data_IF_506570561789
#
_entry.id   IF_506570561789
#
_cell.length_a   1.000
_cell.length_b   1.000
_cell.length_c   1.000
_cell.angle_alpha   90.00
_cell.angle_beta   90.00
_cell.angle_gamma   90.00
#
_symmetry.space_group_name_H-M   'P 1'
#
loop_
_entity.id
_entity.type
_entity.pdbx_description
1 polymer ?
#
# COMPACT_ATOMS: atom_id res chain seq x y z
N UNK A 1 -24.67 -11.35 5.84
CA UNK A 1 -23.19 -10.59 5.44
C UNK A 1 -23.68 -9.14 4.57
N UNK A 2 -22.54 -8.32 5.59
CA UNK A 2 -22.48 -6.59 4.93
C UNK A 2 -22.21 -7.26 3.52
N UNK A 3 -22.72 -6.39 2.55
CA UNK A 3 -21.75 -6.29 1.56
C UNK A 3 -20.75 -4.70 1.39
N UNK A 4 -20.00 -4.68 0.53
CA UNK A 4 -18.95 -3.50 0.45
C UNK A 4 -19.12 -2.06 0.71
N UNK A 5 -20.65 -1.71 0.11
CA UNK A 5 -21.10 -1.06 -0.37
C UNK A 5 -21.74 -0.74 1.17
N UNK A 6 -22.25 -1.19 2.06
CA UNK A 6 -22.92 -1.45 3.85
C UNK A 6 -21.96 -1.16 4.49
N UNK A 7 -20.96 -1.95 4.38
CA UNK A 7 -19.55 -1.59 5.32
C UNK A 7 -18.54 -0.41 5.41
N UNK A 8 -18.87 0.10 3.74
CA UNK A 8 -18.17 1.78 3.93
C UNK A 8 -18.76 2.67 4.48
N UNK A 9 -20.41 2.13 4.17
CA UNK A 9 -21.33 3.29 4.78
C UNK A 9 -21.36 3.02 6.23
N UNK A 10 -21.14 2.06 6.99
CA UNK A 10 -21.22 1.88 8.79
C UNK A 10 -19.68 2.49 9.39
N UNK A 11 -18.07 2.23 8.48
CA UNK A 11 -17.23 2.71 8.63
C UNK A 11 -17.37 4.63 8.36
N UNK A 12 -17.73 4.91 7.11
CA UNK A 12 -17.98 6.16 7.20
C UNK A 12 -18.73 7.12 8.56
N UNK A 13 -20.20 6.21 9.14
CA UNK A 13 -20.15 7.17 10.39
C UNK A 13 -19.75 7.00 11.95
N UNK A 14 -18.88 6.12 11.62
CA UNK A 14 -18.18 6.19 12.90
C UNK A 14 -17.27 7.59 13.70
N UNK A 15 -16.77 7.87 14.40
CA UNK A 15 -16.26 8.86 14.88
C UNK A 15 -15.10 8.92 14.17
N UNK A 16 -14.16 9.47 14.30
CA UNK A 16 -12.73 9.64 13.38
C UNK A 16 -11.71 8.84 13.99
N UNK A 17 -11.34 8.95 15.84
CA UNK A 17 -10.60 7.93 16.38
C UNK A 17 -10.82 6.35 16.44
N UNK A 18 -12.41 6.01 16.25
CA UNK A 18 -12.91 4.71 15.65
C UNK A 18 -11.92 4.23 14.26
N UNK A 19 -12.13 5.28 13.47
CA UNK A 19 -12.14 4.82 12.33
C UNK A 19 -10.34 4.49 12.06
N UNK A 20 -9.63 5.33 12.57
CA UNK A 20 -8.01 5.31 12.90
C UNK A 20 -8.16 3.71 13.41
N UNK A 21 -8.66 3.52 14.85
CA UNK A 21 -8.27 2.38 15.57
C UNK A 21 -8.55 0.94 14.70
N UNK A 22 -10.22 1.56 13.14
CA UNK A 22 -9.98 0.14 12.56
C UNK A 22 -9.17 0.23 11.59
N UNK A 23 -8.61 1.13 10.73
CA UNK A 23 -7.81 1.49 9.78
C UNK A 23 -6.53 0.59 10.55
N UNK A 24 -6.11 1.00 11.26
CA UNK A 24 -4.46 0.52 12.14
C UNK A 24 -4.78 -1.04 12.24
N UNK A 25 -5.60 -1.85 12.63
CA UNK A 25 -6.20 -3.10 12.86
C UNK A 25 -6.39 -3.84 10.93
N UNK A 26 -6.90 -3.04 10.22
CA UNK A 26 -6.81 -3.83 9.13
C UNK A 26 -5.55 -4.19 8.82
N UNK A 27 -4.66 -2.46 8.80
CA UNK A 27 -3.34 -2.88 8.23
C UNK A 27 -2.26 -3.66 8.81
N UNK A 28 -2.40 -3.90 9.92
CA UNK A 28 -1.79 -4.86 10.72
C UNK A 28 -2.14 -6.42 10.83
N UNK A 29 -3.84 -6.73 10.17
CA UNK A 29 -4.23 -7.95 9.46
C UNK A 29 -3.88 -8.48 8.29
N UNK A 30 -2.81 -7.72 7.30
CA UNK A 30 -2.80 -7.80 6.26
C UNK A 30 -1.57 -9.12 6.41
N UNK A 31 -1.25 -10.02 5.50
CA UNK A 31 -0.20 -10.91 5.66
C UNK A 31 1.21 -10.16 5.37
N UNK A 32 2.14 -10.88 6.31
CA UNK A 32 3.28 -10.73 6.03
C UNK A 32 3.52 -10.52 4.17
N UNK A 33 3.93 -9.73 3.96
CA UNK A 33 4.24 -9.51 2.54
C UNK A 33 4.80 -10.85 1.99
N UNK A 34 4.97 -11.37 0.75
CA UNK A 34 5.55 -12.60 0.32
C UNK A 34 6.75 -12.16 -0.28
N UNK A 35 6.82 -10.89 -0.03
CA UNK A 35 8.17 -9.88 -0.42
C UNK A 35 8.88 -8.97 0.25
N UNK A 36 9.71 -9.56 1.27
CA UNK A 36 10.88 -9.09 1.96
C UNK A 36 12.41 -8.72 1.44
N UNK A 37 12.37 -7.06 1.98
CA UNK A 37 13.34 -6.46 0.95
C UNK A 37 14.83 -5.65 2.30
N UNK A 38 15.76 -6.53 1.83
CA UNK A 38 16.86 -6.01 3.16
C UNK A 38 17.02 -4.46 3.32
N UNK A 39 17.28 -3.74 4.13
CA UNK A 39 17.97 -2.36 4.30
C UNK A 39 19.07 -2.19 2.81
N UNK A 40 20.01 -3.09 3.12
CA UNK A 40 21.16 -3.24 2.05
C UNK A 40 20.59 -3.30 0.74
N UNK A 41 19.53 -3.82 0.19
CA UNK A 41 18.71 -3.80 -0.94
C UNK A 41 18.52 -2.45 -1.09
N UNK A 42 17.83 -1.92 -0.04
CA UNK A 42 16.92 -0.40 0.08
C UNK A 42 18.13 0.93 -0.13
N UNK A 43 19.18 0.48 0.79
CA UNK A 43 20.56 1.23 0.45
C UNK A 43 20.81 1.69 -0.95
N UNK A 44 21.16 0.30 -1.83
CA UNK A 44 21.71 -0.04 -2.97
C UNK A 44 20.73 0.66 -4.22
N UNK A 45 19.38 0.63 -3.79
CA UNK A 45 18.36 1.34 -4.57
C UNK A 45 18.43 2.78 -4.77
N UNK A 46 18.62 3.29 -3.52
CA UNK A 46 18.62 4.59 -3.02
C UNK A 46 20.22 5.11 -3.51
N UNK A 47 21.33 4.55 -3.87
CA UNK A 47 22.66 4.79 -4.74
C UNK A 47 22.47 4.77 -6.04
N UNK A 48 21.74 4.04 -6.54
CA UNK A 48 20.89 4.14 -8.38
C UNK A 48 20.64 5.12 -8.36
N UNK A 49 19.55 4.76 -7.51
CA UNK A 49 18.82 6.51 -8.04
C UNK A 49 19.37 7.69 -7.60
N UNK A 50 20.21 7.98 -7.23
CA UNK A 50 21.34 9.55 -7.06
C UNK A 50 22.14 9.06 -8.27
N UNK A 51 22.59 8.70 -8.66
CA UNK A 51 23.75 8.16 -9.70
C UNK A 51 22.69 8.34 -11.41
N UNK A 52 21.28 8.23 -11.02
CA UNK A 52 20.83 7.97 -12.36
C UNK A 52 20.65 6.69 -12.90
N UNK A 53 21.19 5.83 -12.28
CA UNK A 53 21.26 4.37 -12.75
C UNK A 53 19.58 4.00 -12.87
N UNK A 54 19.06 4.49 -12.12
CA UNK A 54 17.33 4.08 -11.97
C UNK A 54 16.48 5.63 -12.18
N UNK A 55 15.79 5.51 -12.74
CA UNK A 55 14.71 6.42 -12.45
C UNK A 55 13.66 6.19 -11.45
N UNK A 56 12.83 7.56 -10.66
CA UNK A 56 11.67 7.56 -10.54
C UNK A 56 10.59 7.32 -10.96
N UNK A 57 9.90 6.60 -10.95
CA UNK A 57 8.41 6.63 -11.58
C UNK A 57 7.49 7.78 -10.85
N UNK A 58 6.77 7.95 -12.00
CA UNK A 58 5.44 9.62 -11.12
C UNK A 58 4.16 8.01 -10.85
N UNK A 59 3.76 9.31 -9.98
CA UNK A 59 2.43 7.80 -8.90
C UNK A 59 1.43 7.85 -10.20
N UNK A 60 1.33 8.52 -10.80
CA UNK A 60 0.41 7.45 -12.62
C UNK A 60 0.51 6.11 -13.03
N UNK A 61 2.38 6.35 -13.03
CA UNK A 61 2.88 5.04 -13.50
C UNK A 61 2.74 4.27 -12.41
N UNK A 62 3.15 4.15 -11.28
CA UNK A 62 2.63 3.42 -10.33
C UNK A 62 1.17 2.92 -10.20
N UNK A 63 0.27 3.89 -10.71
CA UNK A 63 -1.02 3.32 -10.36
C UNK A 63 -1.34 2.32 -11.55
N UNK A 64 -0.78 2.69 -12.36
CA UNK A 64 -1.22 2.03 -13.93
C UNK A 64 -0.27 0.58 -14.17
N UNK A 65 0.76 0.42 -13.09
CA UNK A 65 1.38 -0.57 -12.79
C UNK A 65 0.79 -1.75 -11.53
N UNK A 66 0.63 -1.16 -10.58
CA UNK A 66 -0.59 -1.87 -9.59
C UNK A 66 -1.40 -2.25 -9.99
N UNK A 67 -2.64 -1.44 -11.05
CA UNK A 67 -3.62 -1.82 -11.40
C UNK A 67 -3.74 -3.32 -12.44
N UNK A 68 -2.06 -3.22 -13.05
CA UNK A 68 -2.12 -4.29 -14.34
C UNK A 68 -1.94 -5.53 -13.23
N UNK A 69 -0.82 -5.65 -12.83
CA UNK A 69 -0.89 -6.29 -11.52
C UNK A 69 -1.55 -7.61 -10.95
N UNK A 70 -2.70 -6.55 -10.55
CA UNK A 70 -3.67 -7.43 -9.87
C UNK A 70 -4.77 -8.09 -10.71
N UNK A 71 -4.36 -8.22 -12.21
CA UNK A 71 -5.00 -8.64 -13.41
C UNK A 71 -4.76 -10.20 -13.34
N UNK A 72 -3.70 -11.14 -12.55
CA UNK A 72 -3.32 -11.99 -12.99
C UNK A 72 -3.64 -13.14 -11.58
#
# INVERSE_FOLDING_TARGET
>A
MANLAEFKEQVAALPVEQRASLASFLLHSLPDPDYDVSDEEVAERVRQMKSREVGSISMDELRKGVASDRGH
#
